data_IF_639297984926
#
_entry.id   IF_639297984926
#
_cell.length_a   1.000
_cell.length_b   1.000
_cell.length_c   1.000
_cell.angle_alpha   90.00
_cell.angle_beta   90.00
_cell.angle_gamma   90.00
#
_symmetry.space_group_name_H-M   'P 1'
#
loop_
_entity.id
_entity.type
_entity.pdbx_description
1 polymer ?
#
# COMPACT_ATOMS: atom_id res chain seq x y z
N UNK A 1 -12.39 -21.90 -10.79
CA UNK A 1 -13.45 -21.00 -10.25
C UNK A 1 -12.49 -20.90 -9.13
N UNK A 2 -12.71 -19.36 -8.83
CA UNK A 2 -11.98 -19.38 -7.34
C UNK A 2 -12.63 -19.92 -6.31
N UNK A 3 -12.14 -20.77 -4.89
CA UNK A 3 -13.05 -21.11 -4.17
C UNK A 3 -11.23 -21.50 -3.20
N UNK A 4 -12.21 -21.36 -1.66
CA UNK A 4 -11.46 -21.38 -0.82
C UNK A 4 -11.25 -23.22 -0.66
N UNK A 5 -9.64 -23.31 -0.08
CA UNK A 5 -9.64 -25.25 0.25
C UNK A 5 -10.70 -25.52 2.03
N UNK A 6 -11.74 -25.75 1.58
CA UNK A 6 -12.60 -26.16 2.62
C UNK A 6 -11.70 -27.25 3.73
N UNK A 7 -11.83 -27.01 5.26
CA UNK A 7 -10.81 -27.50 6.36
C UNK A 7 -11.16 -29.54 5.79
N UNK A 8 -10.31 -30.11 6.39
CA UNK A 8 -11.00 -31.30 6.60
C UNK A 8 -11.32 -31.57 7.78
N UNK A 9 -12.63 -32.15 7.86
CA UNK A 9 -13.10 -32.84 9.27
C UNK A 9 -12.65 -33.21 9.96
N UNK A 10 -12.60 -32.65 11.65
CA UNK A 10 -11.58 -32.85 12.31
C UNK A 10 -12.38 -33.57 13.80
N UNK A 11 -12.78 -34.72 14.36
CA UNK A 11 -13.59 -35.02 16.24
C UNK A 11 -13.15 -33.74 16.59
N UNK A 12 -14.45 -33.46 17.54
CA UNK A 12 -14.49 -32.89 18.47
C UNK A 12 -13.13 -32.72 19.58
N UNK A 13 -12.28 -31.94 19.64
CA UNK A 13 -11.39 -32.22 20.59
C UNK A 13 -11.63 -31.87 22.09
N UNK A 14 -11.63 -32.69 23.17
CA UNK A 14 -12.21 -31.98 24.41
C UNK A 14 -10.51 -31.55 24.57
N UNK A 15 -10.44 -30.62 25.42
CA UNK A 15 -9.46 -29.72 25.70
C UNK A 15 -10.02 -29.13 27.50
N UNK A 16 -8.84 -28.70 28.39
CA UNK A 16 -8.87 -27.78 29.53
C UNK A 16 -9.85 -26.67 29.05
N UNK A 17 -9.02 -26.05 28.36
CA UNK A 17 -9.84 -24.96 27.82
C UNK A 17 -11.29 -25.09 27.61
N UNK A 18 -11.66 -25.83 27.27
CA UNK A 18 -13.27 -26.27 26.64
C UNK A 18 -14.30 -26.34 27.91
N UNK A 19 -13.86 -27.01 28.91
CA UNK A 19 -14.22 -27.10 30.52
C UNK A 19 -14.40 -26.18 31.07
N UNK A 20 -13.31 -25.61 30.75
CA UNK A 20 -12.72 -24.28 31.71
C UNK A 20 -13.82 -23.24 31.51
N UNK A 21 -14.33 -23.32 30.26
CA UNK A 21 -15.18 -22.01 29.82
C UNK A 21 -16.53 -22.36 29.62
N UNK A 22 -16.88 -23.73 29.59
CA UNK A 22 -18.06 -24.51 30.15
C UNK A 22 -18.53 -24.64 31.85
N UNK A 23 -17.14 -24.50 32.07
CA UNK A 23 -17.45 -24.04 34.44
C UNK A 23 -17.45 -22.81 34.33
N UNK A 24 -17.25 -21.93 33.28
CA UNK A 24 -17.41 -20.25 33.48
C UNK A 24 -18.51 -19.67 33.08
N UNK A 25 -19.48 -20.15 31.62
CA UNK A 25 -20.72 -20.31 31.79
C UNK A 25 -21.87 -20.72 32.59
N UNK A 26 -21.43 -21.81 33.25
CA UNK A 26 -22.14 -22.13 34.29
C UNK A 26 -22.93 -21.50 35.81
N UNK A 27 -21.05 -20.92 36.01
CA UNK A 27 -21.00 -19.92 37.11
C UNK A 27 -21.81 -18.85 36.62
N UNK A 28 -21.54 -18.07 35.37
CA UNK A 28 -22.37 -16.70 35.16
C UNK A 28 -23.51 -16.87 35.23
N UNK A 29 -23.96 -18.06 34.71
CA UNK A 29 -25.69 -18.33 34.46
C UNK A 29 -26.56 -18.80 36.29
N UNK A 30 -25.37 -18.91 36.95
CA UNK A 30 -26.20 -18.90 38.14
C UNK A 30 -26.30 -17.41 38.75
N UNK A 31 -24.36 -16.48 38.66
CA UNK A 31 -24.64 -15.33 39.04
C UNK A 31 -25.30 -14.21 38.78
N UNK A 32 -26.36 -15.14 37.35
CA UNK A 32 -27.04 -14.11 36.44
C UNK A 32 -28.71 -13.94 37.48
N UNK A 33 -29.02 -15.39 37.85
CA UNK A 33 -29.73 -15.00 38.48
C UNK A 33 -29.85 -15.12 40.26
N UNK A 34 -29.29 -15.21 40.92
CA UNK A 34 -28.78 -15.21 42.21
C UNK A 34 -29.88 -15.89 43.16
N UNK A 35 -30.64 -15.80 43.00
CA UNK A 35 -31.65 -16.04 43.79
C UNK A 35 -32.46 -18.03 43.67
N UNK A 36 -32.04 -17.74 42.22
CA UNK A 36 -32.33 -19.23 41.90
C UNK A 36 -30.70 -20.30 41.58
N UNK A 37 -29.93 -19.70 42.41
CA UNK A 37 -28.66 -20.36 41.75
C UNK A 37 -28.43 -21.28 42.34
N UNK A 38 -29.19 -21.99 43.32
CA UNK A 38 -29.24 -23.80 43.94
C UNK A 38 -29.92 -24.25 43.31
N UNK A 39 -30.94 -23.87 42.70
CA UNK A 39 -32.08 -24.82 41.34
C UNK A 39 -31.37 -24.81 40.31
N UNK A 40 -30.89 -23.65 39.29
CA UNK A 40 -29.89 -23.74 38.64
C UNK A 40 -29.00 -24.68 38.69
N UNK A 41 -27.71 -24.41 39.61
CA UNK A 41 -26.87 -25.94 39.96
C UNK A 41 -27.39 -27.04 40.12
N UNK A 42 -28.89 -27.09 40.23
CA UNK A 42 -29.17 -28.70 40.90
C UNK A 42 -29.74 -28.98 38.86
N UNK A 43 -29.88 -28.29 38.41
CA UNK A 43 -30.07 -28.84 37.22
C UNK A 43 -28.88 -28.71 36.00
N UNK A 44 -27.61 -28.10 36.41
CA UNK A 44 -26.64 -28.15 35.23
C UNK A 44 -25.67 -29.38 35.12
N UNK A 45 -26.07 -30.29 33.98
CA UNK A 45 -24.90 -31.29 33.94
C UNK A 45 -23.19 -31.21 34.29
N UNK A 46 -22.21 -32.10 34.26
CA UNK A 46 -21.02 -32.00 34.52
C UNK A 46 -20.76 -31.80 32.99
N UNK A 47 -19.43 -31.30 33.13
CA UNK A 47 -18.02 -31.01 31.91
C UNK A 47 -18.64 -32.46 31.30
N UNK A 48 -18.34 -33.51 31.75
CA UNK A 48 -17.87 -34.58 30.77
C UNK A 48 -19.00 -35.14 30.11
N UNK A 49 -20.45 -35.08 30.41
CA UNK A 49 -21.61 -35.05 30.00
C UNK A 49 -21.94 -34.07 28.42
N UNK A 50 -21.28 -32.59 29.16
CA UNK A 50 -21.30 -31.82 28.26
C UNK A 50 -20.42 -31.82 26.81
N UNK A 51 -18.79 -32.22 27.02
CA UNK A 51 -18.05 -32.80 26.00
C UNK A 51 -18.58 -34.19 25.32
N UNK A 52 -19.02 -35.09 26.04
CA UNK A 52 -19.96 -35.82 25.13
C UNK A 52 -21.19 -35.42 23.89
N UNK A 53 -21.87 -34.77 24.55
CA UNK A 53 -23.02 -33.92 23.99
C UNK A 53 -22.12 -32.85 22.70
N UNK A 54 -21.78 -32.73 23.10
CA UNK A 54 -20.96 -32.01 21.91
C UNK A 54 -20.13 -32.37 20.56
N UNK A 55 -19.26 -33.68 21.58
CA UNK A 55 -19.03 -35.09 19.85
C UNK A 55 -19.91 -35.13 19.47
N UNK A 56 -21.09 -35.22 19.67
CA UNK A 56 -22.27 -35.96 18.93
C UNK A 56 -22.52 -34.67 17.98
N UNK A 57 -22.91 -33.60 18.77
CA UNK A 57 -23.47 -32.14 17.66
C UNK A 57 -22.39 -31.82 17.11
N UNK A 58 -21.08 -31.95 17.19
CA UNK A 58 -20.05 -31.36 16.28
C UNK A 58 -20.24 -32.30 14.76
N UNK A 59 -20.45 -33.78 14.95
CA UNK A 59 -20.41 -34.77 13.81
C UNK A 59 -21.39 -34.34 13.10
N UNK A 60 -22.86 -34.36 13.44
CA UNK A 60 -24.09 -33.55 12.91
C UNK A 60 -24.02 -32.33 12.51
N UNK A 61 -23.66 -31.27 13.25
CA UNK A 61 -23.18 -29.76 12.90
C UNK A 61 -21.99 -29.83 11.29
N UNK A 62 -21.04 -30.68 11.21
CA UNK A 62 -19.74 -30.80 10.31
C UNK A 62 -20.60 -31.70 9.29
N UNK A 63 -21.56 -31.89 9.34
CA UNK A 63 -22.31 -32.76 8.17
C UNK A 63 -23.57 -31.50 7.46
N UNK A 64 -24.10 -30.80 8.55
CA UNK A 64 -25.03 -29.95 8.03
C UNK A 64 -24.10 -28.25 7.14
N UNK A 65 -23.37 -28.54 8.05
CA UNK A 65 -22.14 -27.19 7.41
C UNK A 65 -21.90 -27.94 5.86
N UNK A 66 -21.51 -28.98 5.58
CA UNK A 66 -20.72 -29.52 4.39
C UNK A 66 -22.23 -29.37 3.53
N UNK A 67 -23.80 -30.29 3.92
CA UNK A 67 -24.86 -29.95 3.21
C UNK A 67 -25.36 -28.66 2.95
N UNK A 68 -25.23 -28.10 3.64
CA UNK A 68 -25.58 -26.70 3.27
C UNK A 68 -24.42 -25.85 2.33
N UNK A 69 -23.30 -25.99 2.36
CA UNK A 69 -21.90 -25.61 1.60
C UNK A 69 -22.36 -26.23 -0.11
N UNK A 70 -22.37 -27.65 0.29
CA UNK A 70 -22.74 -28.29 -1.36
C UNK A 70 -24.11 -27.58 -1.66
N UNK A 71 -25.12 -27.44 -1.07
CA UNK A 71 -26.55 -26.99 -1.84
C UNK A 71 -26.50 -25.45 -2.50
N UNK A 72 -25.60 -24.70 -1.61
CA UNK A 72 -25.05 -23.58 -1.92
C UNK A 72 -24.62 -23.02 -3.29
N UNK A 73 -23.60 -24.50 -3.34
CA UNK A 73 -22.88 -24.71 -4.49
C UNK A 73 -23.54 -25.12 -5.71
N UNK A 74 -24.86 -26.04 -5.44
CA UNK A 74 -25.34 -26.36 -6.50
C UNK A 74 -26.32 -25.46 -7.12
N UNK A 75 -26.82 -24.25 -6.14
CA UNK A 75 -27.60 -23.09 -6.65
C UNK A 75 -26.56 -21.96 -6.97
N UNK A 76 -25.68 -22.12 -7.05
CA UNK A 76 -25.04 -20.79 -7.63
C UNK A 76 -24.59 -21.59 -9.16
N UNK A 77 -23.78 -23.03 -9.61
CA UNK A 77 -23.63 -23.36 -10.18
C UNK A 77 -25.00 -23.45 -11.07
N UNK A 78 -26.17 -23.68 -10.69
CA UNK A 78 -27.50 -23.93 -11.41
C UNK A 78 -27.65 -22.38 -12.25
N UNK A 79 -27.72 -21.32 -11.23
CA UNK A 79 -27.63 -19.86 -11.75
C UNK A 79 -26.59 -19.43 -13.44
N UNK A 80 -25.33 -19.77 -12.67
CA UNK A 80 -24.39 -19.83 -13.89
C UNK A 80 -24.56 -19.95 -14.94
N UNK A 81 -25.14 -21.39 -14.99
CA UNK A 81 -25.38 -22.26 -16.09
C UNK A 81 -26.70 -21.46 -16.74
N UNK A 82 -27.18 -20.82 -16.32
CA UNK A 82 -28.79 -20.22 -16.78
C UNK A 82 -28.47 -18.76 -17.30
N UNK A 83 -26.98 -18.65 -17.40
CA UNK A 83 -26.45 -17.47 -17.65
C UNK A 83 -25.81 -17.30 -19.46
N UNK A 84 -26.31 -16.53 -19.85
CA UNK A 84 -25.40 -16.30 -21.22
C UNK A 84 -24.23 -16.86 -21.28
N UNK A 85 -23.31 -17.69 -22.64
CA UNK A 85 -22.20 -18.02 -22.66
C UNK A 85 -21.17 -16.80 -22.58
N UNK A 86 -21.46 -15.60 -22.98
CA UNK A 86 -20.12 -14.95 -22.95
C UNK A 86 -20.88 -13.86 -21.47
N UNK A 87 -21.59 -13.59 -20.90
CA UNK A 87 -22.11 -13.45 -19.59
C UNK A 87 -21.66 -13.95 -18.32
N UNK A 88 -21.29 -15.44 -18.68
CA UNK A 88 -20.84 -16.23 -17.71
C UNK A 88 -19.20 -16.68 -17.88
N UNK A 89 -18.70 -16.27 -19.32
CA UNK A 89 -17.27 -16.25 -19.36
C UNK A 89 -16.87 -15.05 -18.55
N UNK A 90 -17.57 -13.98 -18.83
CA UNK A 90 -16.73 -12.50 -17.91
C UNK A 90 -17.50 -12.44 -16.58
N UNK A 91 -18.37 -13.32 -16.26
CA UNK A 91 -18.62 -13.75 -14.43
C UNK A 91 -17.64 -14.38 -13.97
N UNK A 92 -17.02 -15.56 -14.81
CA UNK A 92 -16.05 -16.26 -14.33
C UNK A 92 -14.40 -15.60 -13.85
N UNK A 93 -14.42 -14.82 -14.74
CA UNK A 93 -12.76 -13.44 -14.80
C UNK A 93 -13.22 -13.02 -13.67
N UNK A 94 -14.36 -12.15 -13.44
CA UNK A 94 -14.30 -10.97 -12.24
C UNK A 94 -14.14 -11.80 -11.26
N UNK A 95 -15.23 -12.91 -11.31
CA UNK A 95 -15.13 -13.50 -9.64
C UNK A 95 -13.75 -14.35 -8.98
N UNK A 96 -12.75 -14.22 -9.75
CA UNK A 96 -11.29 -14.64 -9.63
C UNK A 96 -10.39 -13.11 -9.22
N UNK A 97 -11.01 -11.67 -9.33
CA UNK A 97 -10.23 -10.91 -8.69
C UNK A 97 -11.23 -10.15 -7.66
N UNK A 98 -12.52 -10.69 -8.01
CA UNK A 98 -13.63 -10.35 -6.50
C UNK A 98 -13.02 -10.30 -5.06
N UNK A 99 -13.06 -9.25 -4.36
CA UNK A 99 -12.60 -9.28 -2.74
C UNK A 99 -13.55 -9.99 -2.03
N UNK A 100 -14.59 -10.62 -2.34
CA UNK A 100 -15.68 -10.94 -1.28
C UNK A 100 -14.96 -12.78 -1.33
N UNK A 101 -15.21 -13.60 0.10
CA UNK A 101 -15.14 -14.47 0.64
C UNK A 101 -15.28 -15.20 -0.79
N UNK A 102 -13.84 -16.57 -0.92
CA UNK A 102 -13.97 -17.75 -2.07
C UNK A 102 -14.48 -18.71 -1.41
N UNK A 103 -16.26 -18.56 -1.20
CA UNK A 103 -17.20 -19.98 -0.99
C UNK A 103 -18.57 -19.36 -1.63
N UNK A 104 -18.71 -20.99 -1.59
CA UNK A 104 -20.29 -21.33 -2.88
C UNK A 104 -21.55 -19.93 -1.92
N UNK A 105 -21.65 -19.50 -1.09
CA UNK A 105 -22.84 -18.71 -0.38
C UNK A 105 -22.13 -17.45 -1.10
N UNK A 106 -21.48 -16.73 -0.61
CA UNK A 106 -20.88 -15.62 -1.44
C UNK A 106 -20.85 -15.78 -2.76
N UNK A 107 -20.28 -16.37 -3.88
CA UNK A 107 -20.72 -17.15 -5.11
C UNK A 107 -22.16 -16.72 -5.39
N UNK A 108 -23.05 -17.62 -4.76
CA UNK A 108 -24.55 -17.41 -4.90
C UNK A 108 -25.31 -16.25 -5.01
N UNK A 109 -24.54 -15.84 -3.64
CA UNK A 109 -25.37 -13.89 -3.56
C UNK A 109 -24.65 -12.89 -4.78
N UNK A 110 -23.29 -12.83 -5.07
CA UNK A 110 -22.75 -12.48 -6.03
C UNK A 110 -23.50 -12.75 -7.46
N UNK A 111 -23.85 -14.27 -8.10
CA UNK A 111 -24.87 -13.76 -9.09
C UNK A 111 -26.16 -13.37 -8.91
N UNK A 112 -26.66 -13.39 -7.40
CA UNK A 112 -27.95 -13.25 -7.64
C UNK A 112 -27.68 -11.60 -7.53
N UNK A 113 -27.07 -10.91 -7.39
CA UNK A 113 -26.77 -9.16 -7.43
C UNK A 113 -26.33 -8.89 -8.39
N UNK A 114 -26.25 -9.47 -9.60
CA UNK A 114 -25.71 -9.71 -11.11
C UNK A 114 -27.34 -9.60 -11.53
N UNK A 115 -27.82 -10.37 -10.96
CA UNK A 115 -29.41 -10.64 -11.47
C UNK A 115 -30.23 -9.26 -11.08
N UNK A 116 -30.19 -8.91 -10.23
CA UNK A 116 -30.83 -7.77 -9.77
C UNK A 116 -30.40 -6.98 -9.83
N UNK A 117 -29.28 -6.25 -11.15
CA UNK A 117 -28.91 -5.15 -11.65
C UNK A 117 -27.76 -4.27 -10.44
N UNK A 118 -27.66 -5.16 -9.28
CA UNK A 118 -26.97 -3.99 -8.22
C UNK A 118 -25.63 -4.00 -8.50
N UNK A 119 -25.18 -5.07 -9.25
CA UNK A 119 -23.71 -5.86 -9.66
C UNK A 119 -23.38 -5.93 -11.20
N UNK A 120 -23.09 -4.63 -11.40
CA UNK A 120 -22.66 -4.78 -13.11
C UNK A 120 -21.50 -5.45 -13.18
N UNK A 121 -21.44 -6.27 -14.24
CA UNK A 121 -20.09 -7.33 -14.40
C UNK A 121 -18.95 -6.66 -14.82
N UNK A 122 -19.28 -5.47 -15.84
CA UNK A 122 -18.70 -5.39 -16.67
C UNK A 122 -17.83 -4.00 -16.04
N UNK A 123 -18.52 -3.28 -14.80
CA UNK A 123 -18.06 -2.06 -14.43
C UNK A 123 -17.80 -2.32 -12.76
N UNK A 124 -17.40 -3.30 -12.10
CA UNK A 124 -16.91 -4.18 -10.97
C UNK A 124 -16.59 -2.98 -10.56
N UNK A 125 -17.44 -2.58 -8.88
CA UNK A 125 -16.81 -1.72 -7.80
C UNK A 125 -15.47 -1.65 -7.08
N UNK A 126 -15.43 -3.09 -7.32
CA UNK A 126 -13.42 -3.24 -6.95
C UNK A 126 -12.43 -2.35 -8.01
N UNK A 127 -12.94 -2.83 -9.17
CA UNK A 127 -11.87 -2.08 -10.25
C UNK A 127 -12.50 -0.42 -10.12
N UNK A 128 -10.90 -0.17 -10.32
CA UNK A 128 -10.63 1.39 -10.82
C UNK A 128 -10.97 1.36 -11.92
N UNK A 129 -11.77 2.33 -11.99
CA UNK A 129 -12.20 2.55 -13.80
C UNK A 129 -11.76 4.21 -14.02
N UNK A 130 -11.71 4.80 -13.35
CA UNK A 130 -11.02 6.15 -13.90
C UNK A 130 -9.78 6.00 -14.67
N UNK A 131 -9.89 6.76 -15.86
CA UNK A 131 -8.12 7.21 -16.80
C UNK A 131 -7.43 7.83 -15.60
N UNK A 132 -6.34 7.29 -15.54
CA UNK A 132 -4.93 7.94 -14.65
C UNK A 132 -4.50 8.93 -15.71
N UNK A 133 -4.83 9.73 -15.68
CA UNK A 133 -4.40 11.56 -16.08
C UNK A 133 -2.86 11.76 -14.98
N UNK A 134 -1.96 11.67 -14.91
CA UNK A 134 -1.00 11.97 -14.09
C UNK A 134 -1.08 14.07 -14.44
N UNK A 135 -1.13 14.86 -13.00
CA UNK A 135 -1.34 15.76 -13.01
C UNK A 135 -0.22 16.17 -13.88
N UNK A 136 0.11 16.94 -15.32
CA UNK A 136 1.36 17.22 -15.78
C UNK A 136 1.12 18.59 -15.94
N UNK A 137 1.91 19.39 -15.18
CA UNK A 137 2.54 21.24 -15.16
C UNK A 137 2.99 21.18 -16.82
N UNK A 138 1.81 21.71 -17.64
CA UNK A 138 2.45 22.86 -18.84
C UNK A 138 2.85 24.00 -18.86
N UNK A 139 4.14 23.81 -18.93
CA UNK A 139 4.67 25.39 -19.70
C UNK A 139 4.84 26.18 -18.11
N UNK A 140 5.31 25.38 -17.34
CA UNK A 140 5.47 26.12 -15.67
C UNK A 140 6.08 27.72 -16.41
N UNK A 141 5.40 28.67 -15.30
CA UNK A 141 5.96 30.15 -15.64
C UNK A 141 6.97 30.19 -14.41
N UNK A 142 7.16 29.18 -13.33
CA UNK A 142 8.57 29.32 -12.36
C UNK A 142 8.62 28.27 -11.37
N UNK A 143 9.66 28.36 -11.24
CA UNK A 143 9.73 27.08 -10.02
C UNK A 143 8.92 26.36 -9.35
N UNK A 144 8.11 27.15 -8.60
CA UNK A 144 7.28 27.09 -8.13
C UNK A 144 5.94 26.26 -8.37
N UNK A 145 5.82 26.57 -9.52
CA UNK A 145 4.46 26.35 -10.31
C UNK A 145 4.90 24.74 -10.88
N UNK A 146 5.78 24.70 -11.36
CA UNK A 146 6.47 23.15 -11.77
C UNK A 146 6.94 22.40 -10.90
N UNK A 147 7.60 22.36 -9.84
CA UNK A 147 7.81 21.69 -8.20
C UNK A 147 7.48 22.29 -6.81
N UNK A 148 6.97 20.95 -6.46
CA UNK A 148 6.68 21.33 -5.03
C UNK A 148 7.78 20.81 -4.03
N UNK A 149 7.79 21.63 -3.16
CA UNK A 149 8.34 20.99 -2.01
C UNK A 149 7.98 20.00 -1.11
N UNK A 150 8.69 18.57 -0.94
CA UNK A 150 8.35 17.46 -0.12
C UNK A 150 9.19 17.53 1.07
N UNK A 151 10.39 18.02 1.04
CA UNK A 151 10.98 17.61 1.97
C UNK A 151 12.43 18.71 2.10
N UNK A 152 12.91 18.88 3.72
CA UNK A 152 14.33 19.07 4.09
C UNK A 152 15.01 18.13 4.69
N UNK A 153 15.91 18.37 4.58
CA UNK A 153 17.04 17.13 5.41
C UNK A 153 18.88 18.35 5.35
N UNK A 154 18.96 18.20 6.83
CA UNK A 154 20.58 18.74 6.69
C UNK A 154 21.47 17.47 6.80
N UNK A 155 22.21 17.63 5.62
CA UNK A 155 23.17 16.53 5.04
C UNK A 155 24.22 17.01 6.07
N UNK A 156 24.90 16.14 7.53
CA UNK A 156 25.85 16.55 8.13
C UNK A 156 27.06 16.23 7.66
N UNK A 157 27.69 17.22 6.96
CA UNK A 157 28.99 16.91 6.27
C UNK A 157 30.34 16.39 7.46
N UNK A 158 31.06 15.15 6.27
CA UNK A 158 31.88 14.98 6.97
C UNK A 158 33.43 16.23 7.83
N UNK A 159 34.39 15.31 8.00
CA UNK A 159 35.52 15.87 8.82
C UNK A 159 35.85 17.39 8.30
N UNK A 160 35.52 17.75 7.04
CA UNK A 160 35.58 19.01 6.49
C UNK A 160 34.86 19.54 5.49
N UNK A 161 33.50 19.46 5.58
CA UNK A 161 32.28 19.81 4.78
C UNK A 161 31.67 20.55 5.75
N UNK A 162 31.25 21.99 5.60
CA UNK A 162 30.49 21.97 6.75
C UNK A 162 28.64 21.91 6.42
N UNK A 163 27.74 22.01 7.02
CA UNK A 163 26.53 21.25 7.37
C UNK A 163 25.52 22.19 5.94
N UNK A 164 25.21 21.13 5.21
CA UNK A 164 24.46 21.70 4.11
C UNK A 164 23.06 21.53 4.15
N UNK A 165 22.33 22.06 3.89
CA UNK A 165 20.49 21.90 3.50
C UNK A 165 20.53 21.59 2.55
N UNK A 166 19.53 20.46 2.24
CA UNK A 166 19.21 19.72 1.40
C UNK A 166 17.62 19.82 1.28
N UNK A 167 16.89 20.08 -0.13
CA UNK A 167 15.47 20.35 -0.17
C UNK A 167 15.26 19.62 -1.46
N UNK A 168 14.37 18.76 -0.94
CA UNK A 168 13.50 17.84 -2.01
C UNK A 168 12.34 18.44 -2.64
N UNK A 169 12.01 18.75 -3.69
CA UNK A 169 11.23 18.73 -4.95
C UNK A 169 10.62 17.55 -5.61
N UNK A 170 9.20 17.52 -6.04
CA UNK A 170 8.67 16.70 -6.78
C UNK A 170 7.57 17.34 -8.06
N UNK A 171 7.80 16.68 -9.10
CA UNK A 171 6.94 17.49 -10.17
C UNK A 171 6.51 16.97 -11.54
N UNK A 172 5.72 17.14 -12.18
CA UNK A 172 5.73 16.23 -13.34
C UNK A 172 5.66 17.31 -15.15
N UNK A 173 6.42 17.06 -15.92
CA UNK A 173 6.46 18.15 -16.86
C UNK A 173 6.36 17.74 -18.09
N UNK A 174 5.21 16.52 -18.07
CA UNK A 174 5.13 15.41 -19.22
C UNK A 174 5.69 14.22 -19.70
N UNK A 175 7.02 14.34 -19.37
CA UNK A 175 7.61 12.90 -19.20
C UNK A 175 7.89 12.29 -18.38
N UNK A 176 7.20 12.62 -17.52
CA UNK A 176 7.24 11.75 -16.04
C UNK A 176 7.27 12.29 -14.54
N UNK A 177 7.42 11.49 -13.74
CA UNK A 177 7.58 12.24 -12.28
C UNK A 177 8.94 12.53 -12.45
N UNK A 178 9.10 13.77 -11.54
CA UNK A 178 10.66 13.82 -11.22
C UNK A 178 10.85 14.59 -10.30
N UNK A 179 11.47 13.80 -9.23
CA UNK A 179 12.63 14.04 -8.20
C UNK A 179 13.39 15.06 -8.09
N UNK A 180 13.90 16.21 -7.44
CA UNK A 180 15.17 17.11 -7.59
C UNK A 180 15.36 17.17 -6.06
N UNK A 181 17.16 17.13 -6.18
CA UNK A 181 17.43 17.46 -4.74
C UNK A 181 18.17 18.98 -5.47
N UNK A 182 17.80 19.59 -4.29
CA UNK A 182 18.70 21.02 -4.48
C UNK A 182 19.58 21.30 -3.21
N UNK A 183 20.69 21.31 -3.51
CA UNK A 183 21.71 21.74 -2.37
C UNK A 183 22.91 23.00 -2.42
N UNK A 184 22.86 23.89 -2.09
CA UNK A 184 23.93 25.09 -1.85
C UNK A 184 25.44 24.76 -1.51
N UNK A 185 26.05 24.74 -2.40
CA UNK A 185 27.86 24.69 -2.35
C UNK A 185 28.38 26.22 -2.31
N UNK A 186 29.22 25.86 -1.13
CA UNK A 186 30.12 26.81 -1.52
C UNK A 186 31.12 27.06 -2.92
N UNK A 187 31.40 27.75 -3.52
CA UNK A 187 32.29 28.01 -5.10
C UNK A 187 33.46 28.21 -4.29
N UNK A 188 34.33 27.23 -4.35
CA UNK A 188 35.61 27.21 -4.20
C UNK A 188 36.58 27.96 -5.12
N UNK A 189 37.17 29.02 -4.68
CA UNK A 189 37.85 29.83 -5.40
C UNK A 189 39.45 29.61 -5.53
N UNK A 190 39.87 28.44 -4.81
CA UNK A 190 40.78 27.82 -4.93
C UNK A 190 41.33 26.46 -5.92
N UNK A 191 40.49 26.29 -6.78
CA UNK A 191 41.17 24.91 -7.60
C UNK A 191 41.85 25.04 -8.37
N UNK A 192 42.60 26.27 -8.70
CA UNK A 192 43.25 26.88 -9.94
C UNK A 192 44.62 27.34 -9.37
N UNK A 193 45.27 27.86 -8.45
CA UNK A 193 46.32 28.09 -7.76
C UNK A 193 47.43 27.83 -7.13
N UNK A 194 48.14 26.43 -7.59
CA UNK A 194 49.47 26.16 -7.48
C UNK A 194 50.51 27.31 -8.10
N UNK A 195 50.48 28.68 -7.71
CA UNK A 195 51.59 29.38 -7.93
C UNK A 195 52.20 30.35 -7.48
N UNK A 196 53.15 30.87 -6.46
CA UNK A 196 53.90 31.67 -6.23
C UNK A 196 53.26 32.65 -5.36
N UNK A 197 54.09 32.98 -4.43
CA UNK A 197 54.23 34.27 -3.95
C UNK A 197 53.43 35.43 -3.02
N UNK A 198 53.90 35.41 -1.76
CA UNK A 198 53.63 36.67 -0.56
C UNK A 198 52.86 37.85 -1.55
N UNK A 199 52.15 38.35 -1.40
CA UNK A 199 51.96 39.54 -1.31
C UNK A 199 50.10 39.73 -0.24
N UNK A 200 49.91 40.21 0.14
CA UNK A 200 48.84 41.13 0.65
C UNK A 200 48.19 41.64 0.29
N UNK A 201 46.94 41.79 -0.66
CA UNK A 201 46.26 42.44 -1.06
C UNK A 201 45.22 42.43 -0.89
N UNK A 202 44.92 43.52 0.18
CA UNK A 202 43.62 43.84 0.65
C UNK A 202 42.54 44.32 -0.28
N UNK A 203 42.00 43.60 -0.43
CA UNK A 203 40.19 44.78 -1.14
C UNK A 203 39.16 43.82 -1.34
N UNK A 204 38.24 44.62 -0.06
CA UNK A 204 37.05 44.00 0.15
C UNK A 204 36.02 44.53 -1.31
N UNK A 205 35.21 43.85 -1.74
CA UNK A 205 33.90 44.40 -2.78
C UNK A 205 33.31 43.28 -3.64
N UNK A 206 33.78 42.16 -2.92
CA UNK A 206 32.66 41.38 -4.24
C UNK A 206 31.90 39.74 -3.44
N UNK A 207 31.31 40.34 -2.67
CA UNK A 207 30.18 39.35 -1.68
C UNK A 207 28.99 38.63 -2.21
N UNK A 208 28.96 37.93 -3.43
CA UNK A 208 27.60 38.25 -3.59
C UNK A 208 27.82 36.35 -4.45
N UNK A 209 29.26 36.03 -5.04
CA UNK A 209 29.52 34.84 -5.43
C UNK A 209 30.01 33.74 -4.81
N UNK A 210 29.81 33.62 -3.99
CA UNK A 210 30.52 32.92 -2.39
C UNK A 210 30.04 31.24 -2.83
N UNK A 211 28.54 31.20 -3.47
CA UNK A 211 28.11 29.78 -3.70
C UNK A 211 27.37 29.51 -4.60
N UNK A 212 27.30 28.35 -4.90
CA UNK A 212 26.66 28.23 -6.36
C UNK A 212 25.43 27.40 -5.97
N UNK A 213 24.39 26.69 -6.28
CA UNK A 213 23.49 25.73 -6.31
C UNK A 213 23.24 24.50 -7.35
N UNK A 214 23.24 23.50 -6.74
CA UNK A 214 23.54 22.08 -7.33
C UNK A 214 21.73 21.71 -7.52
N UNK A 215 21.23 21.09 -8.25
CA UNK A 215 20.04 20.66 -8.61
C UNK A 215 20.65 19.33 -9.56
N UNK A 216 20.47 18.22 -8.68
CA UNK A 216 19.80 16.52 -8.78
C UNK A 216 19.12 16.40 -9.77
N UNK A 217 18.52 16.52 -10.57
CA UNK A 217 17.19 15.68 -11.54
C UNK A 217 17.08 14.22 -11.29
N UNK A 218 15.74 13.43 -11.08
CA UNK A 218 15.93 12.06 -10.97
C UNK A 218 14.52 11.65 -11.62
N UNK A 219 14.66 10.63 -12.30
CA UNK A 219 13.10 10.14 -13.49
C UNK A 219 13.24 10.47 -14.99
N UNK A 220 12.69 10.33 -15.56
CA UNK A 220 12.63 10.44 -16.83
C UNK A 220 12.36 11.72 -17.56
N UNK A 221 13.25 12.68 -17.81
CA UNK A 221 13.18 13.68 -18.17
C UNK A 221 14.41 14.13 -19.67
N UNK A 222 13.97 14.52 -20.50
CA UNK A 222 14.47 15.27 -22.00
C UNK A 222 15.41 15.93 -21.46
N UNK A 223 16.48 16.41 -22.33
CA UNK A 223 17.33 17.43 -22.16
C UNK A 223 16.88 18.80 -22.50
N UNK A 224 15.35 19.24 -22.89
CA UNK A 224 14.65 20.16 -22.81
C UNK A 224 13.88 20.48 -21.21
N UNK A 225 13.57 19.63 -20.63
CA UNK A 225 13.05 19.42 -19.63
C UNK A 225 14.11 20.08 -18.75
N UNK A 226 15.60 19.46 -18.53
CA UNK A 226 16.62 19.90 -17.78
C UNK A 226 17.06 21.34 -18.59
N UNK A 227 16.66 21.95 -19.25
CA UNK A 227 17.23 23.33 -19.68
C UNK A 227 16.05 24.00 -19.18
N UNK A 228 14.51 23.84 -19.46
CA UNK A 228 13.41 24.40 -18.32
C UNK A 228 13.70 24.54 -16.87
N UNK A 229 14.38 23.10 -16.62
CA UNK A 229 14.39 23.57 -14.51
C UNK A 229 15.17 24.33 -14.53
N UNK A 230 16.37 24.26 -15.49
CA UNK A 230 17.81 25.09 -15.22
C UNK A 230 17.30 26.66 -15.08
N UNK A 231 16.45 26.73 -16.31
CA UNK A 231 15.75 28.61 -16.50
C UNK A 231 15.36 28.82 -15.48
N UNK A 232 14.34 28.21 -14.87
CA UNK A 232 13.23 28.62 -14.05
C UNK A 232 13.83 28.63 -12.50
N UNK A 233 14.95 27.54 -11.97
CA UNK A 233 15.24 27.64 -11.09
C UNK A 233 16.17 28.88 -10.87
N UNK A 234 17.53 29.06 -11.62
CA UNK A 234 18.20 30.18 -12.30
C UNK A 234 16.96 31.94 -11.88
N UNK A 235 16.40 32.06 -12.41
CA UNK A 235 15.10 32.96 -12.08
C UNK A 235 14.84 33.03 -11.06
N UNK A 236 14.64 31.98 -10.13
CA UNK A 236 14.67 32.09 -8.85
C UNK A 236 15.53 32.24 -7.22
N UNK A 237 16.43 31.90 -8.38
CA UNK A 237 18.27 32.27 -7.56
C UNK A 237 18.88 33.34 -7.72
N UNK A 238 19.28 34.12 -7.12
CA UNK A 238 20.33 34.86 -7.31
C UNK A 238 22.14 34.39 -6.96
N UNK A 239 21.89 33.23 -7.41
CA UNK A 239 22.99 32.14 -7.49
C UNK A 239 23.68 31.83 -8.69
N UNK A 240 24.59 31.54 -9.06
CA UNK A 240 24.52 30.28 -10.02
C UNK A 240 24.15 28.98 -9.75
N UNK A 241 23.11 28.85 -10.76
CA UNK A 241 22.75 27.55 -10.88
C UNK A 241 23.21 26.64 -11.41
N UNK A 242 23.47 25.11 -11.31
CA UNK A 242 23.91 23.65 -11.89
C UNK A 242 22.74 23.02 -11.62
N UNK A 243 22.32 22.19 -13.08
CA UNK A 243 21.04 21.03 -13.16
C UNK A 243 21.96 19.89 -13.73
N UNK A 244 22.28 18.49 -13.02
CA UNK A 244 22.75 17.52 -13.53
C UNK A 244 21.38 16.44 -13.25
N UNK A 245 21.07 15.93 -14.46
CA UNK A 245 20.42 14.50 -14.32
C UNK A 245 21.18 13.45 -14.03
N UNK A 246 20.52 12.70 -12.69
CA UNK A 246 21.38 11.13 -12.36
C UNK A 246 20.64 10.49 -12.74
N UNK A 247 21.16 9.53 -14.05
CA UNK A 247 20.50 8.55 -14.46
C UNK A 247 20.71 6.93 -13.51
N UNK A 248 20.12 6.82 -12.71
CA UNK A 248 20.43 5.80 -11.87
C UNK A 248 20.99 4.57 -12.19
N UNK A 249 22.56 4.29 -11.94
CA UNK A 249 23.48 3.45 -12.21
C UNK A 249 22.65 1.85 -12.64
N UNK A 250 22.65 1.28 -13.01
CA UNK A 250 21.77 -0.07 -12.98
C UNK A 250 23.07 -0.77 -12.74
N UNK A 251 23.23 -1.25 -11.22
CA UNK A 251 23.63 -1.88 -10.90
C UNK A 251 23.32 -3.48 -11.60
N UNK A 252 23.85 -3.87 -12.44
CA UNK A 252 23.87 -5.10 -13.03
C UNK A 252 24.37 -6.24 -11.78
N UNK A 253 22.96 -6.56 -11.88
CA UNK A 253 22.68 -7.74 -10.54
C UNK A 253 23.70 -9.00 -11.11
N UNK A 254 24.85 -9.02 -10.09
CA UNK A 254 25.73 -10.18 -10.19
C UNK A 254 25.23 -11.07 -9.84
N UNK A 255 24.88 -12.19 -10.41
CA UNK A 255 24.35 -13.97 -9.95
C UNK A 255 25.58 -13.92 -9.31
N UNK A 256 25.27 -14.61 -8.28
CA UNK A 256 26.17 -15.20 -7.05
C UNK A 256 25.83 -16.72 -7.02
N UNK A 257 26.67 -17.89 -6.81
CA UNK A 257 26.52 -18.92 -7.77
C UNK A 257 25.95 -19.46 -6.38
#
# INVERSE_FOLDING_TARGET
MRYGRWHRPEPYRDTSRKRAAFHRKQRLEREALPLFADDIAATQHGADEEMARRTIWWDEYERDRRDQRAAWWRKGRARLFTLPDALRARVREIWRTCPYPADPASFADFLHQIAVGKLDPDRPPWVFHQERSARITRDPSSFHDAFRQIGKRKIAGGPNRAESDERLFCGNLGSGILFLNKRVHPIDRNAGFHAASDHRLRDSHLRHADHRVEIEVRGQCSDADVALIEQLAQAAETRPVTVQRIIPVTIAGGARP
#
